data_IF_331516321151
#
_entry.id   IF_331516321151
#
_cell.length_a   1.000
_cell.length_b   1.000
_cell.length_c   1.000
_cell.angle_alpha   90.00
_cell.angle_beta   90.00
_cell.angle_gamma   90.00
#
_symmetry.space_group_name_H-M   'P 1'
#
loop_
_entity.id
_entity.type
_entity.pdbx_description
1 polymer ?
#
# COMPACT_ATOMS: atom_id res chain seq x y z
N UNK A 1 0.01 11.42 6.76
CA UNK A 1 0.97 11.20 5.92
C UNK A 1 1.46 10.18 6.30
N UNK A 2 1.56 9.25 5.43
CA UNK A 2 2.23 7.63 5.91
C UNK A 2 3.28 7.42 7.09
N UNK A 3 2.91 6.73 7.98
CA UNK A 3 4.00 6.28 8.96
C UNK A 3 5.44 6.03 8.55
N UNK A 4 6.42 6.02 9.20
CA UNK A 4 7.62 5.35 8.10
C UNK A 4 7.86 3.70 8.18
N UNK A 5 6.82 2.99 8.97
CA UNK A 5 6.64 1.65 8.83
C UNK A 5 4.79 1.46 8.79
N UNK A 6 4.56 0.75 8.02
CA UNK A 6 3.34 0.32 7.76
C UNK A 6 2.71 -1.12 7.65
N UNK A 7 1.38 -1.48 8.13
CA UNK A 7 0.97 -2.89 7.36
C UNK A 7 0.57 -2.60 6.04
N UNK A 8 0.05 -3.54 5.10
CA UNK A 8 -0.34 -3.47 4.07
C UNK A 8 -1.93 -2.98 4.26
N UNK A 9 -2.09 -3.67 5.05
CA UNK A 9 -4.11 -3.18 5.30
C UNK A 9 -3.89 -1.68 5.53
N UNK A 10 -3.02 -1.26 6.44
CA UNK A 10 -2.99 0.20 6.71
C UNK A 10 -2.30 1.03 5.68
N UNK A 11 -2.12 0.75 4.87
CA UNK A 11 -1.63 0.89 3.37
C UNK A 11 -3.12 1.59 2.65
N UNK A 12 -3.63 0.11 2.76
CA UNK A 12 -4.94 0.11 1.80
C UNK A 12 -5.84 1.35 1.86
N UNK A 13 -6.47 1.05 3.52
CA UNK A 13 -7.28 1.87 4.17
C UNK A 13 -6.75 3.21 3.90
N UNK A 14 -5.76 3.52 3.74
CA UNK A 14 -5.16 4.73 3.59
C UNK A 14 -5.69 5.60 2.33
N UNK A 15 -5.05 4.94 1.82
CA UNK A 15 -5.41 4.71 -0.40
C UNK A 15 -6.98 5.01 -0.47
N UNK A 16 -7.37 4.20 -0.05
CA UNK A 16 -9.37 3.54 0.12
C UNK A 16 -9.57 5.13 0.59
N UNK A 17 -9.15 5.63 1.66
CA UNK A 17 -9.81 6.70 2.38
C UNK A 17 -9.51 8.12 1.33
N UNK A 18 -8.31 8.34 0.45
CA UNK A 18 -7.86 9.16 -0.23
C UNK A 18 -8.29 9.69 -1.33
N UNK A 19 -8.64 8.15 -2.00
CA UNK A 19 -9.00 7.84 -3.27
C UNK A 19 -10.70 7.71 -3.40
N UNK A 20 -11.48 7.59 -2.29
CA UNK A 20 -12.85 7.26 -2.21
C UNK A 20 -13.34 5.91 -2.78
N UNK A 21 -12.42 5.27 -2.70
CA UNK A 21 -12.41 3.87 -3.80
C UNK A 21 -12.35 2.34 -2.97
N UNK A 22 -13.20 1.12 -3.00
CA UNK A 22 -12.31 0.29 -2.32
C UNK A 22 -11.76 -0.59 -3.16
N UNK A 23 -10.74 -0.76 -2.26
CA UNK A 23 -9.07 -1.81 -3.18
C UNK A 23 -9.19 -2.92 -3.14
N UNK A 24 -9.49 -3.84 -3.82
CA UNK A 24 -9.01 -5.82 -3.74
C UNK A 24 -7.90 -5.73 -3.39
N UNK A 25 -7.77 -6.25 -1.69
CA UNK A 25 -6.70 -6.91 -1.40
C UNK A 25 -5.30 -7.49 -1.95
N UNK A 26 -6.22 -8.55 -2.69
CA UNK A 26 -5.36 -9.11 -3.37
C UNK A 26 -4.43 -8.57 -4.43
N UNK A 27 -5.24 -7.39 -5.19
CA UNK A 27 -4.77 -6.59 -6.44
C UNK A 27 -3.59 -5.64 -5.82
N UNK A 28 -4.33 -5.34 -4.72
CA UNK A 28 -3.61 -4.10 -4.38
C UNK A 28 -1.90 -4.51 -3.96
N UNK A 29 -2.30 -5.62 -2.84
CA UNK A 29 -0.82 -6.43 -2.60
C UNK A 29 0.31 -6.50 -3.97
N UNK A 30 -0.22 -7.69 -5.04
CA UNK A 30 0.16 -7.64 -6.38
C UNK A 30 0.63 -6.18 -6.93
N UNK A 31 -0.35 -5.31 -7.13
CA UNK A 31 0.78 -4.37 -7.57
C UNK A 31 1.12 -3.67 -6.72
N UNK A 32 1.72 -3.47 -5.12
CA UNK A 32 2.46 -3.13 -4.54
C UNK A 32 4.33 -3.88 -4.73
N UNK A 33 3.46 -5.34 -4.79
CA UNK A 33 4.64 -6.39 -5.21
C UNK A 33 5.43 -6.37 -6.43
N UNK A 34 4.96 -5.92 -7.17
CA UNK A 34 5.33 -5.71 -9.47
C UNK A 34 5.79 -4.51 -9.14
N UNK A 35 5.04 -3.14 -8.52
CA UNK A 35 6.08 -1.95 -8.72
C UNK A 35 7.16 -1.51 -7.97
N UNK A 36 7.37 -2.67 -6.83
CA UNK A 36 8.63 -2.67 -6.05
C UNK A 36 8.52 -1.38 -5.60
N UNK A 37 7.03 -1.19 -4.94
CA UNK A 37 7.24 1.09 -4.10
C UNK A 37 7.03 0.70 -2.52
N UNK A 38 7.31 -0.51 -2.28
CA UNK A 38 7.58 -1.18 -1.11
C UNK A 38 8.75 -2.34 -0.78
N UNK A 39 9.38 -2.21 0.51
CA UNK A 39 9.90 -3.62 1.00
C UNK A 39 9.65 -3.66 2.12
N UNK A 40 9.56 -4.72 2.46
CA UNK A 40 9.35 -5.80 3.92
C UNK A 40 10.30 -5.21 4.87
N UNK A 41 10.10 -4.54 6.13
CA UNK A 41 11.21 -4.61 6.77
C UNK A 41 11.34 -5.25 7.60
N UNK A 42 11.22 -6.54 7.64
CA UNK A 42 11.67 -7.42 8.57
C UNK A 42 11.39 -7.62 9.83
N UNK A 43 9.85 -6.85 10.47
CA UNK A 43 9.61 -6.57 11.55
C UNK A 43 8.08 -6.75 11.34
N UNK A 44 7.37 -7.27 12.72
CA UNK A 44 5.72 -7.49 12.31
C UNK A 44 5.25 -6.63 13.62
N UNK A 45 3.85 -6.62 13.04
CA UNK A 45 2.58 -5.83 14.02
C UNK A 45 1.65 -7.01 14.30
N UNK A 46 1.93 -7.14 16.12
CA UNK A 46 1.19 -7.50 16.77
C UNK A 46 0.01 -6.88 17.38
N UNK A 47 0.02 -5.61 17.30
CA UNK A 47 -0.90 -4.89 18.03
C UNK A 47 -2.71 -5.18 17.56
N UNK A 48 -3.27 -5.66 16.18
CA UNK A 48 -3.73 -6.09 16.14
C UNK A 48 -4.83 -6.96 16.51
N UNK A 49 -3.98 -7.59 17.44
CA UNK A 49 -4.97 -8.65 18.35
C UNK A 49 -5.31 -10.41 17.81
N UNK A 50 -4.27 -10.21 16.83
CA UNK A 50 -4.44 -11.67 15.68
C UNK A 50 -3.06 -12.06 15.43
N UNK A 51 -3.01 -12.69 14.07
CA UNK A 51 -1.17 -13.12 13.25
C UNK A 51 -0.55 -11.96 13.44
N UNK A 52 0.53 -12.09 13.61
CA UNK A 52 1.13 -10.52 13.34
C UNK A 52 1.21 -10.52 11.87
N UNK A 53 1.52 -9.12 11.86
CA UNK A 53 1.60 -8.22 10.26
C UNK A 53 2.68 -7.94 10.12
N UNK A 54 2.99 -8.12 8.88
CA UNK A 54 4.42 -8.09 8.65
C UNK A 54 4.41 -6.31 8.25
N UNK A 55 5.45 -5.49 8.66
CA UNK A 55 5.49 -4.14 8.25
C UNK A 55 6.34 -4.21 7.07
N UNK A 56 5.77 -2.84 6.46
CA UNK A 56 6.36 -2.42 4.99
C UNK A 56 6.69 -1.05 5.41
N UNK A 57 7.68 -0.46 4.96
CA UNK A 57 8.54 0.60 4.42
C UNK A 57 8.26 1.03 2.78
N UNK A 58 8.15 2.30 2.55
CA UNK A 58 8.36 2.85 1.25
C UNK A 58 9.78 3.11 1.02
N UNK A 59 10.25 2.06 -0.66
CA UNK A 59 11.39 2.89 -1.39
C UNK A 59 10.91 4.09 -1.87
N UNK A 60 12.31 5.05 -1.11
CA UNK A 60 12.18 6.22 -1.91
C UNK A 60 13.12 6.31 -2.94
N UNK A 61 13.76 5.65 -3.63
CA UNK A 61 14.57 5.16 -4.33
C UNK A 61 12.76 4.66 -6.10
N UNK A 62 12.17 4.50 -6.15
CA UNK A 62 11.09 3.96 -6.83
C UNK A 62 10.37 5.15 -6.52
N UNK A 63 10.24 5.44 -5.56
CA UNK A 63 9.21 7.34 -5.55
C UNK A 63 9.57 7.95 -6.62
N UNK A 64 11.00 8.46 -6.60
CA UNK A 64 11.98 9.02 -6.85
C UNK A 64 12.06 9.21 -8.47
N UNK A 65 12.04 7.99 -8.40
CA UNK A 65 12.14 7.54 -10.49
C UNK A 65 11.11 7.93 -10.72
N UNK A 66 10.03 8.15 -10.28
CA UNK A 66 8.19 8.08 -11.01
C UNK A 66 8.45 9.57 -11.41
N UNK A 67 8.31 10.39 -12.31
CA UNK A 67 7.33 11.59 -11.86
C UNK A 67 6.21 11.45 -11.39
N UNK A 68 5.96 12.07 -10.40
CA UNK A 68 4.72 12.28 -9.67
C UNK A 68 3.76 12.90 -10.97
N UNK A 69 3.16 12.11 -11.42
CA UNK A 69 2.14 12.38 -12.71
C UNK A 69 1.36 11.46 -13.36
N UNK A 70 0.65 11.06 -12.95
CA UNK A 70 -0.31 9.90 -13.15
C UNK A 70 -0.29 8.46 -12.32
N UNK A 71 -1.15 8.42 -11.14
CA UNK A 71 -1.89 7.38 -10.52
C UNK A 71 -3.10 6.85 -11.41
N UNK A 72 -2.86 5.55 -12.50
CA UNK A 72 -3.84 5.57 -13.00
C UNK A 72 -4.37 4.48 -12.52
N UNK A 73 -5.75 5.25 -11.18
CA UNK A 73 -6.73 4.68 -10.74
C UNK A 73 -7.87 4.21 -12.08
N UNK A 74 -7.65 3.04 -11.87
CA UNK A 74 -8.75 2.25 -12.50
C UNK A 74 -10.18 2.90 -12.74
N UNK A 75 -10.78 3.49 -13.30
CA UNK A 75 -12.11 3.94 -12.95
C UNK A 75 -13.41 3.05 -12.44
N UNK A 76 -14.36 2.86 -10.70
CA UNK A 76 -14.87 1.79 -10.66
C UNK A 76 -15.66 1.37 -12.07
N UNK A 77 -15.89 0.25 -12.08
CA UNK A 77 -16.81 -0.46 -12.76
C UNK A 77 -18.12 -0.49 -12.11
N UNK A 78 -18.91 -0.04 -12.28
CA UNK A 78 -20.44 0.16 -12.18
C UNK A 78 -21.30 -0.52 -13.07
N UNK A 79 -21.58 -1.40 -12.23
CA UNK A 79 -22.88 -2.27 -12.68
C UNK A 79 -24.40 -1.78 -12.57
#
# INVERSE_FOLDING_TARGET
LAPEKFTLLHLQRMVESISGLELHKQNFRRLLDRTGLVEGAGEFDSSAGGRPAELFRARRETLSERPVGGVHVPAPRRE
#
